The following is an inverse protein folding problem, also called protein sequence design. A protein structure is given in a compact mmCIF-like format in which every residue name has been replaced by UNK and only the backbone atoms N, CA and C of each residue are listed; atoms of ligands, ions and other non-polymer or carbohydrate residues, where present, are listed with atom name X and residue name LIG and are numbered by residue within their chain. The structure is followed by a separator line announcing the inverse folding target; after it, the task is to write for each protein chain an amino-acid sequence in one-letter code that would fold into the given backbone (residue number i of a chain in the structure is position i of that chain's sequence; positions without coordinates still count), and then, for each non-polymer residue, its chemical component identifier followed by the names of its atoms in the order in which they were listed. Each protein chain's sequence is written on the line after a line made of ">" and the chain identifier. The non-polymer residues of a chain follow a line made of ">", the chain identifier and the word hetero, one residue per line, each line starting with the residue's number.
data_IF_484094947455
#
_entry.id   IF_484094947455
#
_cell.length_a   1.000
_cell.length_b   1.000
_cell.length_c   1.000
_cell.angle_alpha   90.00
_cell.angle_beta   90.00
_cell.angle_gamma   90.00
#
_symmetry.space_group_name_H-M   'P 1'
#
loop_
_entity.id
_entity.type
_entity.pdbx_description
1 polymer ?
#
# COMPACT_ATOMS: atom_id res chain seq x y z
N UNK A 1 6.98 -3.71 -4.25
CA UNK A 1 6.31 -3.98 -4.68
C UNK A 1 5.51 -4.38 -3.50
N UNK A 2 4.23 -3.43 -2.79
CA UNK A 2 3.18 -3.69 -1.77
C UNK A 2 1.70 -4.15 -2.22
N UNK A 3 1.60 -5.36 -2.82
CA UNK A 3 0.06 -5.37 -3.02
C UNK A 3 -0.55 -6.63 -1.92
N UNK A 4 -1.57 -5.75 -1.20
CA UNK A 4 -1.47 -6.55 0.18
C UNK A 4 -2.27 -8.28 -0.54
N UNK A 5 -3.42 -8.30 -1.68
CA UNK A 5 -3.48 -9.76 -2.56
C UNK A 5 -2.57 -10.71 -2.71
N UNK A 6 -1.12 -9.77 -2.80
CA UNK A 6 -0.20 -11.25 -3.45
C UNK A 6 0.58 -11.58 -1.94
N UNK A 7 -0.03 -11.09 -0.58
CA UNK A 7 0.72 -12.42 1.02
C UNK A 7 0.11 -13.13 0.50
N UNK A 8 0.52 -14.35 1.36
CA UNK A 8 -0.46 -15.66 1.48
C UNK A 8 -1.27 -15.78 2.85
N UNK A 9 -2.19 -16.49 2.75
CA UNK A 9 -3.06 -16.72 3.94
C UNK A 9 -2.05 -16.70 5.32
N UNK A 10 -2.33 -16.43 6.37
CA UNK A 10 -2.27 -16.09 7.79
C UNK A 10 -0.95 -14.94 7.23
N UNK A 11 -0.87 -13.98 6.77
CA UNK A 11 0.35 -12.77 6.69
C UNK A 11 -0.10 -12.30 7.72
N UNK A 12 0.64 -12.06 8.88
CA UNK A 12 -0.06 -11.08 9.82
C UNK A 12 -1.13 -11.76 10.97
N UNK A 13 -1.12 -12.69 10.39
CA UNK A 13 -2.61 -13.53 11.19
C UNK A 13 -3.58 -12.86 10.28
N UNK A 14 -3.45 -12.53 9.23
CA UNK A 14 -4.84 -12.55 8.36
C UNK A 14 -5.31 -13.72 7.84
N UNK A 15 -6.76 -13.79 7.89
CA UNK A 15 -7.19 -15.37 6.55
C UNK A 15 -7.36 -14.52 6.00
N UNK A 16 -7.46 -13.33 5.09
CA UNK A 16 -7.42 -12.48 3.82
C UNK A 16 -6.03 -11.61 3.54
N UNK A 17 -5.55 -10.87 3.79
CA UNK A 17 -4.63 -9.91 3.80
C UNK A 17 -5.16 -8.83 2.48
N UNK A 18 -5.83 -9.49 2.01
CA UNK A 18 -6.36 -8.46 1.07
C UNK A 18 -7.58 -7.42 1.41
N UNK A 19 -8.18 -7.74 2.51
CA UNK A 19 -8.95 -7.09 3.39
C UNK A 19 -8.35 -6.02 4.36
N UNK A 20 -6.82 -6.31 4.76
CA UNK A 20 -6.50 -5.56 5.40
C UNK A 20 -5.32 -4.61 5.26
N UNK A 21 -5.53 -4.05 4.09
CA UNK A 21 -4.35 -3.48 2.82
C UNK A 21 -3.46 -2.22 3.69
N UNK A 22 -4.14 -1.51 5.03
CA UNK A 22 -3.53 -0.50 5.58
C UNK A 22 -2.31 -1.84 6.29
N UNK A 23 -2.58 -2.12 7.13
CA UNK A 23 -1.91 -2.72 8.21
C UNK A 23 -0.65 -3.65 7.39
N UNK A 24 -1.28 -4.60 5.68
CA UNK A 24 0.15 -4.93 5.05
C UNK A 24 0.81 -3.37 4.73
N UNK A 25 0.47 -2.29 4.34
CA UNK A 25 1.62 -1.59 3.66
C UNK A 25 2.09 -1.40 5.31
N UNK A 26 1.67 -0.70 6.07
CA UNK A 26 1.93 -0.29 7.55
C UNK A 26 3.65 -1.55 8.09
N UNK A 27 3.22 -2.41 8.21
CA UNK A 27 4.35 -3.67 8.15
C UNK A 27 5.19 -3.81 6.92
N UNK A 28 5.10 -3.59 6.23
CA UNK A 28 5.88 -2.98 4.74
C UNK A 28 7.18 -2.34 5.09
N UNK A 29 6.29 -0.80 5.38
CA UNK A 29 7.14 0.43 5.57
C UNK A 29 7.76 0.04 6.88
N UNK A 30 7.08 -0.69 7.97
CA UNK A 30 8.63 -1.27 8.99
C UNK A 30 9.49 -1.45 8.79
N UNK A 31 8.92 -2.33 7.75
CA UNK A 31 10.37 -3.37 7.57
C UNK A 31 11.58 -3.05 6.86
N UNK A 32 10.53 -1.91 5.65
CA UNK A 32 11.73 -1.11 4.70
C UNK A 32 12.61 -0.27 5.01
N UNK A 33 11.99 0.92 6.06
CA UNK A 33 12.23 1.92 6.34
C UNK A 33 13.81 2.53 6.63
N UNK A 34 14.52 0.82 7.40
CA UNK A 34 16.53 0.82 7.90
C UNK A 34 16.75 1.07 6.64
N UNK A 35 16.27 0.25 5.65
CA UNK A 35 17.28 0.38 4.27
C UNK A 35 17.31 1.53 3.57
N UNK A 36 17.03 2.76 3.95
CA UNK A 36 16.76 4.43 3.61
C UNK A 36 17.99 5.02 4.54
N UNK A 37 18.03 4.55 5.79
CA UNK A 37 18.68 5.06 6.16
C UNK A 37 19.71 5.45 5.88
N UNK A 38 20.31 6.99 6.02
CA UNK A 38 21.97 7.61 5.82
C UNK A 38 22.35 7.34 4.40
N UNK A 39 21.17 7.22 3.86
CA UNK A 39 20.94 7.67 1.86
C UNK A 39 19.79 8.70 1.25
N UNK A 40 20.54 9.39 -0.25
CA UNK A 40 19.62 10.41 -0.04
C UNK A 40 18.36 9.89 -1.55
N UNK A 41 18.06 8.36 -0.79
CA UNK A 41 17.17 8.29 -1.07
C UNK A 41 15.60 8.03 -0.73
N UNK A 42 14.08 8.20 -1.21
CA UNK A 42 13.05 7.98 -0.37
C UNK A 42 12.09 6.90 -1.01
N UNK A 43 11.24 6.37 0.39
CA UNK A 43 10.77 5.26 0.01
C UNK A 43 9.22 5.86 -0.62
N UNK A 44 9.28 4.83 -1.85
CA UNK A 44 8.23 5.04 -2.72
C UNK A 44 7.65 3.97 -2.87
N UNK A 45 6.72 3.33 -2.46
CA UNK A 45 6.20 1.83 -2.69
C UNK A 45 5.12 2.26 -3.71
N UNK A 46 5.09 0.81 -4.75
CA UNK A 46 4.05 0.67 -5.41
C UNK A 46 2.83 -0.06 -4.46
N UNK A 47 1.92 0.90 -4.59
CA UNK A 47 0.57 0.03 -3.77
C UNK A 47 -0.45 -0.28 -4.43
N UNK A 48 -1.75 -0.92 -4.44
CA UNK A 48 -2.63 -1.94 -4.80
C UNK A 48 -3.43 -0.92 -5.70
N UNK A 49 -4.05 -0.82 -6.84
CA UNK A 49 -5.72 -0.20 -7.53
C UNK A 49 -5.99 -1.23 -8.02
N UNK A 50 -6.07 -2.37 -7.87
CA UNK A 50 -6.96 -3.83 -8.86
C UNK A 50 -7.58 -4.35 -7.72
N UNK A 51 -8.33 -4.96 -8.33
CA UNK A 51 -8.75 -6.84 -7.56
C UNK A 51 -9.01 -7.67 -7.69
N UNK A 52 -7.84 -8.31 -6.96
CA UNK A 52 -7.67 -9.55 -6.24
C UNK A 52 -7.63 -9.76 -5.07
N UNK A 53 -8.52 -11.25 -4.69
CA UNK A 53 -8.80 -11.52 -3.55
C UNK A 53 -9.84 -10.73 -2.40
N UNK A 54 -10.11 -9.24 -2.93
CA UNK A 54 -10.50 -8.20 -2.21
C UNK A 54 -10.82 -7.41 -3.59
N UNK A 55 -11.70 -6.47 -3.20
CA UNK A 55 -12.84 -5.25 -4.25
C UNK A 55 -11.94 -4.08 -2.95
N UNK A 56 -10.71 -3.69 -4.31
CA UNK A 56 -10.69 -2.30 -3.85
C UNK A 56 -11.18 -0.79 -4.83
N UNK A 57 -12.24 -0.54 -3.62
CA UNK A 57 -12.46 0.90 -3.66
C UNK A 57 -11.98 1.81 -2.52
N UNK A 58 -12.60 2.84 -2.84
CA UNK A 58 -12.34 4.36 -2.31
C UNK A 58 -11.30 3.66 -1.00
N UNK A 59 -12.21 3.09 -0.19
CA UNK A 59 -11.57 2.63 1.62
C UNK A 59 -10.16 1.91 1.36
N UNK A 60 -10.24 0.98 0.83
CA UNK A 60 -8.84 0.30 0.82
C UNK A 60 -7.85 0.90 0.08
N UNK A 61 -8.05 2.09 -1.12
CA UNK A 61 -7.01 2.57 -1.49
C UNK A 61 -6.36 3.81 -0.65
N UNK A 62 -8.01 4.43 -0.18
CA UNK A 62 -6.89 5.45 1.37
C UNK A 62 -6.17 4.65 2.83
N UNK A 63 -7.05 3.43 2.80
CA UNK A 63 -6.11 3.06 3.42
C UNK A 63 -4.53 2.49 3.83
N UNK A 64 -4.23 2.49 2.31
CA UNK A 64 -2.97 2.08 2.13
C UNK A 64 -2.47 3.41 2.00
N UNK A 65 -2.91 4.66 1.39
CA UNK A 65 -1.77 5.78 1.22
C UNK A 65 -1.99 6.14 2.98
N UNK A 66 -3.58 6.63 3.31
CA UNK A 66 -2.74 6.72 4.87
C UNK A 66 -1.88 6.13 5.59
N UNK A 67 -1.46 4.99 5.33
CA UNK A 67 -0.33 4.49 6.56
C UNK A 67 0.98 5.04 5.57
N UNK A 68 1.21 5.27 4.37
CA UNK A 68 2.19 5.61 4.00
C UNK A 68 2.67 7.07 4.17
N UNK A 69 1.50 7.66 4.44
CA UNK A 69 1.42 8.98 4.41
C UNK A 69 1.89 9.49 6.28
N UNK A 70 1.61 8.69 6.67
CA UNK A 70 2.33 8.69 8.37
C UNK A 70 3.94 8.77 8.24
N UNK A 71 4.54 8.41 7.23
CA UNK A 71 6.34 9.13 6.87
C UNK A 71 6.48 10.11 6.47
N UNK A 72 6.91 11.15 6.95
CA UNK A 72 6.86 12.42 6.23
C UNK A 72 7.74 12.51 5.42
N UNK A 73 9.07 11.51 4.53
CA UNK A 73 9.53 11.71 3.30
C UNK A 73 9.55 10.46 2.52
N UNK A 74 8.50 9.77 2.57
CA UNK A 74 7.70 8.66 2.31
C UNK A 74 6.13 9.75 1.01
N UNK A 75 6.55 8.52 0.28
CA UNK A 75 5.30 8.58 -0.93
C UNK A 75 4.95 7.58 -1.59
N UNK A 76 3.95 7.50 -2.45
CA UNK A 76 3.41 6.00 -3.11
C UNK A 76 3.18 6.46 -4.51
N UNK A 77 2.86 5.21 -4.92
CA UNK A 77 2.43 5.24 -6.80
C UNK A 77 1.52 3.89 -6.71
N UNK A 78 0.26 4.55 -6.89
CA UNK A 78 -0.90 3.65 -7.53
C UNK A 78 -0.33 2.67 -8.58
N UNK A 79 -0.63 1.02 -8.73
CA UNK A 79 -0.51 0.38 -9.46
C UNK A 79 -1.48 -0.48 -9.73
N UNK A 80 -1.90 -0.71 -11.49
CA UNK A 80 -2.72 -1.43 -11.90
C UNK A 80 -2.26 -1.78 -13.46
N UNK A 81 -2.31 -3.61 -13.54
CA UNK A 81 -1.56 -3.90 -14.93
C UNK A 81 -2.71 -3.50 -15.71
N UNK A 82 -4.11 -2.94 -15.62
CA UNK A 82 -4.56 -2.26 -17.10
C UNK A 82 -4.53 -0.78 -17.03
N UNK A 83 -3.61 -0.06 -16.75
CA UNK A 83 -3.90 1.04 -16.28
C UNK A 83 -5.10 1.96 -15.83
N UNK A 84 -6.23 1.44 -15.65
CA UNK A 84 -7.47 1.79 -14.89
C UNK A 84 -6.90 2.39 -13.81
N UNK A 85 -6.87 3.84 -13.44
CA UNK A 85 -7.28 4.46 -12.10
C UNK A 85 -8.52 5.77 -12.27
N UNK A 86 -8.65 5.10 -10.63
CA UNK A 86 -9.97 6.20 -10.34
C UNK A 86 -9.20 6.93 -9.12
N UNK A 87 -9.94 8.15 -9.03
CA UNK A 87 -9.64 9.54 -8.11
C UNK A 87 -9.86 8.90 -7.03
N UNK A 88 -10.63 7.52 -6.77
CA UNK A 88 -11.52 7.09 -5.79
C UNK A 88 -10.02 6.93 -4.47
N UNK A 89 -10.32 7.39 -3.13
CA UNK A 89 -9.58 7.19 -2.38
C UNK A 89 -8.12 8.18 -2.06
N UNK A 90 -8.30 9.17 -3.34
CA UNK A 90 -7.53 10.17 -3.58
C UNK A 90 -8.01 11.57 -2.34
N UNK A 91 -7.02 12.64 -1.98
CA UNK A 91 -7.19 13.97 -1.59
C UNK A 91 -7.01 14.67 -2.81
N UNK A 92 -8.14 15.18 -3.15
CA UNK A 92 -7.77 16.21 -4.10
C UNK A 92 -7.87 17.56 -3.45
N UNK A 93 -6.37 18.31 -4.02
CA UNK A 93 -5.87 19.75 -3.22
C UNK A 93 -6.66 20.63 -4.30
#
# INVERSE_FOLDING_TARGET
>A
MMYPSHYPVGHLGFANPANHPGEVIENGMKKGLSYFENTKAQVRPWIQDFNISAVYDASKIRAQIDMVEKYTDAGWMLWNAANRYSMAGLRLE
#
